data_IF_434331194093
#
_entry.id   IF_434331194093
#
_cell.length_a   1.000
_cell.length_b   1.000
_cell.length_c   1.000
_cell.angle_alpha   90.00
_cell.angle_beta   90.00
_cell.angle_gamma   90.00
#
_symmetry.space_group_name_H-M   'P 1'
#
loop_
_entity.id
_entity.type
_entity.pdbx_description
1 polymer ?
#
# COMPACT_ATOMS: atom_id res chain seq x y z
N UNK A 1 10.92 13.55 -2.91
CA UNK A 1 10.92 12.29 -3.55
C UNK A 1 9.81 11.86 -2.78
N UNK A 2 9.03 11.12 -3.31
CA UNK A 2 7.87 10.22 -3.13
C UNK A 2 8.57 9.59 -2.36
N UNK A 3 8.05 9.16 -1.28
CA UNK A 3 8.61 8.19 0.16
C UNK A 3 8.14 6.66 -0.18
N UNK A 4 8.56 5.96 -0.79
CA UNK A 4 8.38 4.02 -1.14
C UNK A 4 7.33 3.77 0.50
N UNK A 5 6.42 2.62 0.14
CA UNK A 5 6.09 2.27 1.08
C UNK A 5 5.09 0.89 0.76
N UNK A 6 5.79 -0.28 1.47
CA UNK A 6 5.20 -1.53 0.77
C UNK A 6 4.09 -1.69 2.25
N UNK A 7 3.12 -2.16 1.84
CA UNK A 7 1.50 -2.77 2.38
C UNK A 7 1.75 -4.46 2.21
N UNK A 8 1.84 -5.00 3.75
CA UNK A 8 1.67 -6.67 3.61
C UNK A 8 0.85 -6.45 4.55
N UNK A 9 -0.25 -7.28 4.46
CA UNK A 9 -1.55 -7.91 4.89
C UNK A 9 -1.78 -8.99 4.11
N UNK A 10 -2.27 -9.66 4.35
CA UNK A 10 -3.21 -11.18 4.26
C UNK A 10 -4.63 -10.97 3.53
N UNK A 11 -5.16 -9.83 3.94
CA UNK A 11 -6.50 -9.48 2.54
C UNK A 11 -6.54 -8.53 2.13
N UNK A 12 -7.16 -8.58 0.59
CA UNK A 12 -7.47 -7.91 0.23
C UNK A 12 -7.93 -6.98 -0.05
N UNK A 13 -8.60 -6.77 0.87
CA UNK A 13 -9.59 -5.53 0.72
C UNK A 13 -8.65 -4.19 1.32
N UNK A 14 -8.05 -4.98 2.59
CA UNK A 14 -7.27 -4.13 3.36
C UNK A 14 -6.04 -3.64 2.58
N UNK A 15 -5.22 -4.46 1.76
CA UNK A 15 -4.30 -3.98 1.37
C UNK A 15 -4.56 -2.72 -0.28
N UNK A 16 -5.72 -3.51 -0.80
CA UNK A 16 -6.58 -2.05 -1.66
C UNK A 16 -7.12 -0.78 -0.95
N UNK A 17 -7.27 -0.26 0.33
CA UNK A 17 -7.71 0.54 0.69
C UNK A 17 -6.70 1.10 1.23
N UNK A 18 -5.61 0.52 1.66
CA UNK A 18 -4.69 1.20 2.02
C UNK A 18 -3.82 2.09 1.04
N UNK A 19 -3.46 1.35 -0.28
CA UNK A 19 -2.89 1.46 -1.27
C UNK A 19 -3.89 2.87 -2.21
N UNK A 20 -5.16 2.75 -2.03
CA UNK A 20 -6.06 4.55 -1.97
C UNK A 20 -5.33 4.87 -1.42
N UNK A 21 -5.77 5.01 0.08
CA UNK A 21 -5.42 6.06 0.84
C UNK A 21 -3.86 6.72 0.92
N UNK A 22 -2.73 6.03 0.75
CA UNK A 22 -1.41 6.51 0.41
C UNK A 22 -1.11 7.16 -0.93
N UNK A 23 -1.47 6.02 -1.85
CA UNK A 23 -1.47 6.96 -3.23
C UNK A 23 -2.09 8.13 -3.24
N UNK A 24 -3.32 8.33 -2.73
CA UNK A 24 -4.02 9.72 -2.90
C UNK A 24 -3.42 10.82 -1.92
N UNK A 25 -2.60 9.98 -0.94
CA UNK A 25 -1.69 11.07 -0.10
C UNK A 25 -0.44 11.37 -0.38
N UNK A 26 -0.27 11.01 -1.75
CA UNK A 26 1.20 11.18 -2.57
C UNK A 26 2.32 10.31 -2.24
N UNK A 27 2.21 9.12 -1.57
CA UNK A 27 3.23 7.83 -1.36
C UNK A 27 3.17 7.25 -2.59
N UNK A 28 4.35 6.74 -2.67
CA UNK A 28 4.11 5.29 -3.65
C UNK A 28 4.28 4.07 -3.25
N UNK A 29 3.41 3.34 -3.37
CA UNK A 29 2.62 2.09 -3.08
C UNK A 29 3.74 0.77 -3.25
N UNK A 30 3.73 -0.26 -2.54
CA UNK A 30 3.76 -1.80 -3.02
C UNK A 30 2.91 -2.51 -2.38
N UNK A 31 2.31 -3.17 -3.05
CA UNK A 31 1.77 -4.48 -2.24
C UNK A 31 2.20 -6.19 -2.48
N UNK A 32 2.22 -6.65 -1.03
CA UNK A 32 2.52 -8.00 -1.04
C UNK A 32 1.83 -9.00 -0.05
N UNK A 33 1.01 -9.81 -0.48
CA UNK A 33 0.39 -10.49 0.28
C UNK A 33 0.82 -11.77 1.39
N UNK A 34 2.05 -11.74 1.11
CA UNK A 34 3.41 -12.65 2.11
C UNK A 34 4.62 -11.74 1.81
N UNK A 35 5.57 -12.83 2.73
CA UNK A 35 7.05 -11.97 3.01
C UNK A 35 7.94 -12.69 2.24
#
# INVERSE_FOLDING_TARGET
>A
MAKKVLIVDDEEDVRTYLNSLLSNNGYETEMAEDG
#
